data_IF_959068159726
#
_entry.id   IF_959068159726
#
_cell.length_a   1.000
_cell.length_b   1.000
_cell.length_c   1.000
_cell.angle_alpha   90.00
_cell.angle_beta   90.00
_cell.angle_gamma   90.00
#
_symmetry.space_group_name_H-M   'P 1'
#
loop_
_entity.id
_entity.type
_entity.pdbx_description
1 polymer ?
#
# COMPACT_ATOMS: atom_id res chain seq x y z
N UNK A 1 10.70 -20.07 31.85
CA UNK A 1 9.63 -19.52 31.72
C UNK A 1 9.04 -18.69 31.23
N UNK A 2 9.27 -17.60 31.73
CA UNK A 2 9.24 -16.40 32.12
C UNK A 2 9.65 -15.46 30.70
N UNK A 3 11.23 -15.73 30.86
CA UNK A 3 11.65 -15.35 29.36
C UNK A 3 11.54 -15.44 27.89
N UNK A 4 10.56 -16.80 27.63
CA UNK A 4 10.10 -17.62 26.71
C UNK A 4 9.02 -17.24 26.10
N UNK A 5 7.80 -16.87 27.16
CA UNK A 5 6.43 -16.38 27.17
C UNK A 5 7.23 -14.92 26.29
N UNK A 6 7.83 -14.11 27.08
CA UNK A 6 8.38 -12.53 26.98
C UNK A 6 8.69 -12.56 25.30
N UNK A 7 9.24 -13.40 24.69
CA UNK A 7 10.15 -13.73 23.42
C UNK A 7 9.00 -14.15 22.48
N UNK A 8 8.02 -15.14 23.00
CA UNK A 8 7.07 -15.71 22.09
C UNK A 8 6.18 -14.17 21.67
N UNK A 9 5.59 -13.65 22.70
CA UNK A 9 5.16 -12.28 22.67
C UNK A 9 5.37 -11.14 21.53
N UNK A 10 6.81 -11.12 21.41
CA UNK A 10 7.54 -10.00 21.09
C UNK A 10 7.55 -10.98 19.87
N UNK A 11 7.84 -12.13 19.11
CA UNK A 11 7.55 -12.80 17.95
C UNK A 11 6.12 -12.65 17.42
N UNK A 12 4.99 -13.19 18.29
CA UNK A 12 3.35 -12.84 17.40
C UNK A 12 3.00 -11.33 17.45
N UNK A 13 3.51 -10.27 18.70
CA UNK A 13 3.44 -9.28 18.08
C UNK A 13 3.99 -8.42 16.48
N UNK A 14 5.43 -8.70 16.56
CA UNK A 14 5.71 -8.83 15.08
C UNK A 14 5.19 -9.35 13.57
N UNK A 15 4.43 -10.60 13.98
CA UNK A 15 4.32 -10.64 12.89
C UNK A 15 2.89 -10.05 12.73
N UNK A 16 1.96 -10.12 13.47
CA UNK A 16 0.54 -9.23 13.71
C UNK A 16 0.71 -7.53 13.09
N UNK A 17 1.81 -7.02 13.51
CA UNK A 17 1.92 -5.84 12.29
C UNK A 17 2.50 -6.14 11.40
N UNK A 18 3.35 -7.43 11.43
CA UNK A 18 3.42 -7.33 9.76
C UNK A 18 2.36 -7.62 8.79
N UNK A 19 1.86 -8.23 9.39
CA UNK A 19 0.54 -8.69 8.70
C UNK A 19 -0.43 -7.69 8.62
N UNK A 20 -1.14 -6.92 9.49
CA UNK A 20 -1.21 -5.65 9.65
C UNK A 20 -1.05 -4.60 8.10
N UNK A 21 0.27 -4.17 8.51
CA UNK A 21 1.14 -3.34 7.53
C UNK A 21 0.62 -4.02 5.72
N UNK A 22 0.86 -5.28 5.73
CA UNK A 22 0.21 -5.80 4.06
C UNK A 22 -0.85 -5.50 4.23
N UNK A 23 -1.38 -5.94 4.88
CA UNK A 23 -2.87 -6.10 3.95
C UNK A 23 -3.57 -4.67 3.91
N UNK A 24 -3.11 -3.29 4.51
CA UNK A 24 -3.38 -1.63 4.79
C UNK A 24 -2.50 -1.69 3.75
N UNK A 25 -1.53 -1.79 3.14
CA UNK A 25 -1.02 -1.53 1.48
C UNK A 25 -1.45 -2.33 0.67
N UNK A 26 -1.80 -3.47 0.74
CA UNK A 26 -2.74 -4.50 -0.43
C UNK A 26 -3.92 -3.75 -0.29
N UNK A 27 -5.09 -3.50 0.65
CA UNK A 27 -6.14 -2.63 0.28
C UNK A 27 -6.51 -1.32 -0.29
N UNK A 28 -5.06 -0.70 -0.10
CA UNK A 28 -4.83 0.76 -0.47
C UNK A 28 -4.49 0.52 -2.23
N UNK A 29 -3.58 -0.06 -2.11
CA UNK A 29 -3.45 -0.72 -3.91
C UNK A 29 -4.61 -1.03 -4.87
N UNK A 30 -4.99 -2.31 -4.24
CA UNK A 30 -5.98 -2.66 -4.89
C UNK A 30 -7.30 -1.37 -4.98
N UNK A 31 -7.73 -0.76 -4.05
CA UNK A 31 -8.84 0.33 -3.93
C UNK A 31 -8.81 0.94 -4.80
N UNK A 32 -7.12 1.87 -4.88
CA UNK A 32 -7.28 2.70 -5.54
C UNK A 32 -7.28 2.34 -7.46
N UNK A 33 -6.37 1.08 -7.90
CA UNK A 33 -7.03 0.61 -8.92
C UNK A 33 -8.74 0.54 -9.41
N UNK A 34 -9.09 -0.19 -8.26
CA UNK A 34 -10.27 0.12 -8.58
C UNK A 34 -10.96 1.50 -9.25
N UNK A 35 -10.72 2.07 -8.07
CA UNK A 35 -11.02 3.71 -8.49
C UNK A 35 -10.52 4.42 -9.63
N UNK A 36 -9.21 3.96 -9.94
CA UNK A 36 -8.67 4.45 -11.31
C UNK A 36 -9.52 3.50 -12.48
N UNK A 37 -10.25 2.49 -12.47
CA UNK A 37 -11.26 1.82 -13.62
C UNK A 37 -12.19 2.22 -13.83
N UNK A 38 -12.94 3.23 -12.29
CA UNK A 38 -14.07 3.40 -12.92
C UNK A 38 -14.33 5.09 -13.33
N UNK A 39 -14.93 5.45 -14.24
CA UNK A 39 -15.06 6.31 -14.93
C UNK A 39 -16.39 7.60 -13.96
N UNK A 40 -17.37 7.07 -12.88
CA UNK A 40 -17.84 7.99 -12.06
C UNK A 40 -17.00 8.34 -10.65
N UNK A 41 -15.79 7.72 -10.40
CA UNK A 41 -14.76 7.73 -9.54
C UNK A 41 -13.79 8.81 -9.65
N UNK A 42 -12.99 9.24 -8.73
CA UNK A 42 -11.58 10.05 -8.93
C UNK A 42 -11.04 9.69 -10.33
N UNK A 43 -10.64 8.60 -10.79
CA UNK A 43 -10.29 7.83 -11.67
C UNK A 43 -11.24 8.68 -12.88
N UNK A 44 -11.89 8.62 -13.54
CA UNK A 44 -13.01 9.56 -14.50
C UNK A 44 -12.36 10.98 -14.43
N UNK A 45 -11.90 11.53 -13.68
CA UNK A 45 -11.19 12.97 -13.32
C UNK A 45 -9.78 13.48 -13.93
N UNK A 46 -9.40 12.23 -13.54
CA UNK A 46 -7.73 12.62 -14.48
C UNK A 46 -7.84 12.59 -15.90
N UNK A 47 -5.98 13.07 -15.98
CA UNK A 47 -5.96 13.19 -16.85
C UNK A 47 -5.23 11.49 -17.53
N UNK A 48 -5.27 11.21 -18.59
CA UNK A 48 -4.98 9.89 -18.95
C UNK A 48 -3.68 9.75 -18.68
N UNK A 49 -2.47 10.23 -18.71
CA UNK A 49 -1.19 10.47 -18.36
C UNK A 49 -1.23 10.35 -16.71
N UNK A 50 -2.11 11.27 -15.72
CA UNK A 50 -2.02 10.89 -14.92
C UNK A 50 -2.26 9.47 -14.22
N UNK A 51 -3.66 9.10 -15.06
CA UNK A 51 -4.06 7.44 -14.73
C UNK A 51 -3.03 6.30 -14.92
N UNK A 52 -2.56 6.73 -16.01
CA UNK A 52 -1.45 5.80 -16.30
C UNK A 52 -0.45 5.08 -15.55
N UNK A 53 -0.06 7.04 -14.92
CA UNK A 53 1.43 6.92 -13.78
C UNK A 53 0.91 6.24 -12.74
N UNK A 54 -0.25 6.49 -12.39
CA UNK A 54 -0.70 5.61 -10.86
C UNK A 54 -1.01 4.37 -11.24
N UNK A 55 -1.38 4.00 -12.03
CA UNK A 55 -1.53 2.25 -12.84
C UNK A 55 -0.33 1.54 -12.55
N UNK A 56 0.69 2.35 -13.51
CA UNK A 56 2.18 1.94 -13.28
C UNK A 56 2.58 1.68 -11.67
N UNK A 57 2.26 2.52 -10.98
CA UNK A 57 2.47 2.94 -9.43
C UNK A 57 1.71 1.73 -8.82
N UNK A 58 0.59 1.40 -8.49
CA UNK A 58 0.32 0.39 -8.34
C UNK A 58 0.69 -1.10 -8.97
N UNK A 59 1.19 -1.28 -9.82
CA UNK A 59 1.43 -2.04 -10.64
C UNK A 59 2.89 -2.06 -10.08
N UNK A 60 3.69 -1.76 -10.06
CA UNK A 60 4.98 -1.53 -9.58
C UNK A 60 4.94 -2.03 -7.86
N UNK A 61 4.39 -1.64 -6.70
CA UNK A 61 3.98 -1.88 -5.57
C UNK A 61 2.77 -2.97 -5.36
N UNK A 62 2.26 -3.58 -6.26
CA UNK A 62 1.61 -5.08 -6.73
C UNK A 62 2.35 -5.95 -6.35
N UNK A 63 3.88 -5.59 -7.70
CA UNK A 63 4.94 -6.84 -7.50
C UNK A 63 5.62 -6.24 -6.83
N UNK A 64 5.95 -5.34 -6.14
CA UNK A 64 6.80 -5.58 -4.52
C UNK A 64 6.05 -6.19 -3.49
N UNK A 65 5.23 -6.14 -3.37
CA UNK A 65 4.04 -7.08 -1.86
C UNK A 65 4.07 -8.70 -2.79
N UNK A 66 4.15 -8.95 -4.11
CA UNK A 66 4.25 -10.42 -4.47
C UNK A 66 5.65 -10.55 -4.30
N UNK A 67 6.73 -10.07 -4.22
CA UNK A 67 8.13 -10.84 -4.60
C UNK A 67 8.89 -10.70 -3.38
N UNK A 68 8.46 -9.59 -2.40
CA UNK A 68 8.88 -9.33 -1.20
C UNK A 68 8.12 -9.43 0.07
N UNK A 69 6.72 -9.56 0.03
CA UNK A 69 5.50 -9.37 1.69
C UNK A 69 5.86 -10.32 2.13
N UNK A 70 6.32 -11.69 1.41
CA UNK A 70 6.26 -12.50 2.46
C UNK A 70 7.80 -12.60 3.67
N UNK A 71 8.77 -11.70 2.91
CA UNK A 71 10.10 -11.53 4.02
C UNK A 71 10.02 -9.94 4.39
N UNK A 72 9.55 -8.80 4.02
CA UNK A 72 9.42 -7.58 4.51
C UNK A 72 8.96 -7.69 6.27
N UNK A 73 9.34 -6.49 6.17
CA UNK A 73 9.09 -6.44 8.07
C UNK A 73 7.46 -5.64 8.25
N UNK A 74 7.29 -5.04 9.24
CA UNK A 74 6.45 -3.68 9.30
C UNK A 74 6.56 -2.12 8.84
N UNK A 75 7.87 -2.02 9.31
CA UNK A 75 8.73 -0.97 8.72
C UNK A 75 8.72 -0.70 6.88
N UNK A 76 9.28 -1.55 6.47
CA UNK A 76 8.95 -1.57 4.69
C UNK A 76 7.85 -1.74 4.49
N UNK A 77 6.85 -2.02 5.15
CA UNK A 77 5.33 -1.92 4.55
C UNK A 77 4.93 -0.46 4.73
N UNK A 78 5.42 -0.01 6.25
CA UNK A 78 4.97 1.51 6.16
C UNK A 78 5.59 2.50 5.36
N UNK A 79 7.17 2.22 5.03
CA UNK A 79 7.69 2.98 3.79
C UNK A 79 6.85 2.69 2.33
N UNK A 80 7.31 1.85 1.96
CA UNK A 80 6.28 1.66 0.48
C UNK A 80 4.95 2.12 0.64
N UNK A 81 4.22 2.21 1.88
CA UNK A 81 2.64 3.06 2.09
C UNK A 81 2.88 4.49 1.41
N UNK A 82 3.91 5.15 2.21
CA UNK A 82 4.69 6.31 2.52
C UNK A 82 4.84 6.73 0.93
N UNK A 83 5.87 5.50 0.38
CA UNK A 83 5.99 6.06 -1.12
C UNK A 83 5.01 5.92 -2.43
N UNK A 84 3.94 5.48 -1.79
CA UNK A 84 2.69 5.35 -3.02
C UNK A 84 1.68 6.47 -2.56
N UNK A 85 1.61 6.97 -0.69
CA UNK A 85 0.91 8.30 -0.92
C UNK A 85 1.47 9.33 -1.59
N UNK A 86 2.63 9.44 -1.23
CA UNK A 86 3.38 10.68 -1.40
C UNK A 86 3.29 10.96 -3.38
N UNK A 87 3.19 9.77 -3.92
CA UNK A 87 3.05 10.02 -5.30
C UNK A 87 1.37 10.38 -5.74
N UNK A 88 0.76 9.62 -4.90
CA UNK A 88 -1.08 9.59 -5.02
C UNK A 88 -1.27 10.80 -5.01
N UNK A 89 -1.05 11.65 -3.75
CA UNK A 89 -1.78 13.04 -3.11
C UNK A 89 -1.56 14.00 -3.80
N UNK A 90 -0.35 14.52 -4.71
CA UNK A 90 -0.22 15.40 -5.90
C UNK A 90 -1.50 15.53 -6.72
N UNK A 91 -1.33 14.17 -7.36
CA UNK A 91 -2.33 13.58 -8.39
C UNK A 91 -3.69 13.68 -8.21
N UNK A 92 -4.31 13.46 -7.02
CA UNK A 92 -6.08 13.33 -6.54
C UNK A 92 -6.25 14.51 -5.58
N UNK A 93 -4.93 15.57 -5.47
CA UNK A 93 -5.36 16.69 -4.78
C UNK A 93 -6.07 18.12 -6.68
N UNK A 94 -5.43 17.72 -7.37
CA UNK A 94 -5.91 17.94 -8.51
C UNK A 94 -7.20 18.32 -9.24
N UNK A 95 -7.91 17.06 -8.86
CA UNK A 95 -9.03 16.51 -9.14
C UNK A 95 -10.16 18.15 -7.65
N UNK A 96 -9.71 18.28 -6.74
CA UNK A 96 -10.44 18.96 -6.30
C UNK A 96 -9.63 20.45 -6.03
N UNK A 97 -8.97 20.83 -6.83
CA UNK A 97 -8.61 22.32 -6.88
C UNK A 97 -8.97 22.68 -7.84
#
# INVERSE_FOLDING_TARGET
MVKQAEQFACEDEAQRERIEGLNSLSSFVFGQKTQLGEQDAFGGKLSEDDREDLLKDNKETTTRIDDYGQTANAEDFEENMQEVQAKVSPITSKIYA
#
